data_IF_144074491459
#
_entry.id   IF_144074491459
#
_cell.length_a   1.000
_cell.length_b   1.000
_cell.length_c   1.000
_cell.angle_alpha   90.00
_cell.angle_beta   90.00
_cell.angle_gamma   90.00
#
_symmetry.space_group_name_H-M   'P 1'
#
loop_
_entity.id
_entity.type
_entity.pdbx_description
1 polymer ?
#
# COMPACT_ATOMS: atom_id res chain seq x y z
N UNK A 1 53.82 11.12 11.15
CA UNK A 1 54.20 11.41 12.46
C UNK A 1 53.83 11.57 13.59
N UNK A 2 53.06 11.44 13.84
CA UNK A 2 51.70 11.77 15.18
C UNK A 2 51.27 10.63 15.95
N UNK A 3 51.64 10.15 16.67
CA UNK A 3 51.52 9.83 17.90
C UNK A 3 50.14 9.30 18.25
N UNK A 4 49.33 8.39 18.45
CA UNK A 4 48.26 8.37 19.29
C UNK A 4 48.30 7.32 20.47
N UNK A 5 48.50 7.49 22.02
CA UNK A 5 48.00 6.62 22.52
C UNK A 5 47.66 5.77 22.98
N UNK A 6 48.03 4.71 23.17
CA UNK A 6 47.30 3.32 23.50
C UNK A 6 46.58 3.84 25.06
N UNK A 7 45.13 3.04 25.59
CA UNK A 7 44.83 2.91 26.44
C UNK A 7 43.91 1.55 26.78
N UNK A 8 44.42 0.74 27.70
CA UNK A 8 44.13 -0.88 28.05
C UNK A 8 42.44 -0.61 28.77
N UNK A 9 41.72 -1.68 28.99
CA UNK A 9 41.49 -2.95 29.31
C UNK A 9 41.62 -2.58 30.82
N UNK A 10 40.34 -2.98 30.98
CA UNK A 10 39.34 -2.97 32.47
C UNK A 10 38.71 -3.08 32.68
N UNK A 11 37.18 -4.16 32.99
CA UNK A 11 37.29 -4.90 33.34
C UNK A 11 36.38 -5.67 33.67
N UNK A 12 36.91 -7.06 33.80
CA UNK A 12 35.89 -7.91 34.15
C UNK A 12 34.84 -7.97 35.26
N UNK A 13 33.79 -8.47 35.31
CA UNK A 13 32.95 -8.91 36.21
C UNK A 13 31.91 -9.92 35.45
N UNK A 14 32.36 -11.25 36.32
CA UNK A 14 31.76 -12.73 36.10
C UNK A 14 30.51 -12.65 36.98
N UNK A 15 29.13 -13.76 37.35
CA UNK A 15 28.28 -14.60 38.52
C UNK A 15 27.21 -13.20 38.59
N UNK A 16 26.12 -14.26 38.10
CA UNK A 16 25.10 -15.01 38.85
C UNK A 16 24.65 -16.30 38.37
N UNK A 17 24.52 -17.22 38.60
CA UNK A 17 23.32 -18.49 38.65
C UNK A 17 22.23 -18.40 39.91
N UNK A 18 21.08 -18.23 39.45
CA UNK A 18 20.28 -19.60 40.32
C UNK A 18 18.82 -19.50 39.44
N UNK A 19 18.41 -20.75 39.31
CA UNK A 19 17.23 -21.35 38.61
C UNK A 19 15.96 -21.82 40.13
N UNK A 20 14.99 -21.22 40.02
CA UNK A 20 13.64 -21.01 40.59
C UNK A 20 12.59 -21.52 39.81
N UNK A 21 12.58 -22.98 40.41
CA UNK A 21 12.01 -23.93 40.08
C UNK A 21 9.91 -23.76 40.32
N UNK A 22 8.93 -24.10 39.91
CA UNK A 22 7.70 -24.08 40.29
C UNK A 22 6.34 -24.09 39.49
N UNK A 23 6.36 -25.40 38.57
CA UNK A 23 5.05 -26.02 38.29
C UNK A 23 4.18 -26.47 39.40
N UNK A 24 2.70 -25.62 39.63
CA UNK A 24 1.76 -26.97 39.18
C UNK A 24 0.80 -26.57 38.59
N UNK A 25 0.37 -27.14 37.41
CA UNK A 25 -0.84 -27.26 36.68
C UNK A 25 -1.59 -28.34 37.46
N UNK A 26 -2.41 -28.09 38.05
CA UNK A 26 -3.57 -29.02 37.63
C UNK A 26 -5.58 -28.35 37.37
N UNK A 27 -6.56 -28.75 36.83
CA UNK A 27 -7.21 -29.60 36.59
C UNK A 27 -8.08 -29.49 35.58
N UNK A 28 -8.93 -30.85 34.59
CA UNK A 28 -10.13 -30.62 33.48
C UNK A 28 -11.33 -31.08 34.29
N UNK A 29 -12.37 -30.63 34.27
CA UNK A 29 -13.43 -31.29 34.77
C UNK A 29 -14.81 -31.11 33.55
N UNK A 30 -14.36 -32.50 32.55
CA UNK A 30 -16.05 -32.49 32.37
C UNK A 30 -17.28 -32.90 33.23
N UNK A 31 -18.47 -32.13 32.80
CA UNK A 31 -19.99 -32.47 33.66
C UNK A 31 -20.47 -32.35 32.30
N UNK A 32 -21.40 -33.78 31.59
CA UNK A 32 -22.41 -33.48 30.87
C UNK A 32 -23.69 -32.89 31.78
N UNK A 33 -24.61 -32.31 31.48
CA UNK A 33 -25.88 -32.69 31.57
C UNK A 33 -27.30 -31.20 31.70
N UNK A 34 -28.02 -31.57 30.71
CA UNK A 34 -29.51 -31.77 31.31
C UNK A 34 -30.28 -31.28 29.55
N UNK A 35 -31.07 -31.87 29.29
CA UNK A 35 -32.76 -31.80 28.73
C UNK A 35 -33.48 -30.60 28.99
N UNK A 36 -34.30 -30.12 28.07
CA UNK A 36 -35.22 -29.50 28.59
C UNK A 36 -35.64 -28.57 27.31
N UNK A 37 -36.82 -29.26 26.94
CA UNK A 37 -37.80 -28.77 26.02
C UNK A 37 -38.46 -27.22 26.63
N UNK A 38 -38.54 -26.51 25.38
CA UNK A 38 -39.61 -25.41 26.22
C UNK A 38 -40.33 -24.99 24.34
N UNK A 39 -40.86 -25.49 23.79
CA UNK A 39 -41.35 -25.07 22.44
C UNK A 39 -41.83 -23.46 22.89
N UNK A 40 -40.87 -22.53 22.75
CA UNK A 40 -41.83 -21.30 22.37
C UNK A 40 -41.42 -20.95 20.95
N UNK A 41 -42.85 -20.40 20.00
CA UNK A 41 -42.48 -19.76 19.09
C UNK A 41 -42.27 -18.64 18.93
N UNK A 42 -40.87 -18.68 18.38
CA UNK A 42 -39.87 -17.23 17.99
C UNK A 42 -40.20 -17.02 16.67
N UNK A 43 -40.92 -15.30 16.79
CA UNK A 43 -40.65 -14.53 15.72
C UNK A 43 -39.57 -14.98 14.63
N UNK A 44 -39.45 -14.89 13.21
CA UNK A 44 -38.75 -14.60 12.21
C UNK A 44 -37.70 -13.48 12.60
N UNK A 45 -36.17 -13.67 13.37
CA UNK A 45 -35.44 -12.58 13.02
C UNK A 45 -35.07 -12.38 11.86
N UNK A 46 -35.30 -10.51 12.09
CA UNK A 46 -35.40 -9.72 10.93
C UNK A 46 -34.02 -10.20 10.43
N UNK A 47 -34.21 -10.47 8.96
CA UNK A 47 -32.86 -10.78 8.06
C UNK A 47 -31.26 -9.52 8.55
N UNK A 48 -30.72 -10.54 8.45
CA UNK A 48 -29.11 -9.30 8.80
C UNK A 48 -29.22 -8.27 7.83
N UNK A 49 -29.01 -7.14 8.21
CA UNK A 49 -28.90 -6.13 7.35
C UNK A 49 -27.73 -6.04 6.42
N UNK A 50 -27.82 -6.05 5.06
CA UNK A 50 -27.13 -6.31 4.10
C UNK A 50 -25.91 -5.53 3.75
N UNK A 51 -24.85 -6.47 3.15
CA UNK A 51 -23.16 -5.53 3.78
C UNK A 51 -23.48 -4.34 2.92
N UNK A 52 -23.73 -3.51 3.74
CA UNK A 52 -23.42 -1.77 3.51
C UNK A 52 -22.21 -1.58 2.37
N UNK A 53 -22.09 -0.88 1.12
CA UNK A 53 -20.82 -0.39 -0.29
C UNK A 53 -19.51 -0.18 0.94
N UNK A 54 -18.75 -1.68 0.90
CA UNK A 54 -17.66 -1.72 1.26
C UNK A 54 -16.88 -0.06 0.95
N UNK A 55 -16.39 0.37 1.60
CA UNK A 55 -15.15 1.57 1.46
C UNK A 55 -14.40 1.06 0.53
N UNK A 56 -13.89 1.48 -0.38
CA UNK A 56 -12.41 1.22 -1.29
C UNK A 56 -11.44 1.54 -0.92
N UNK A 57 -10.38 0.64 -0.11
CA UNK A 57 -9.27 0.97 0.08
C UNK A 57 -8.24 1.98 -1.62
N UNK A 58 -7.75 2.62 -0.93
CA UNK A 58 -7.52 3.18 -2.46
C UNK A 58 -6.11 2.67 -2.76
N UNK A 59 -5.57 3.24 -3.87
CA UNK A 59 -4.18 2.34 -4.43
C UNK A 59 -3.52 3.54 -5.78
N UNK A 60 -2.66 2.65 -5.88
CA UNK A 60 -1.24 3.44 -7.12
C UNK A 60 -2.01 3.31 -8.37
N UNK A 61 -2.10 4.27 -9.51
CA UNK A 61 -1.47 3.51 -10.68
C UNK A 61 -0.69 4.49 -11.53
N UNK A 62 -0.21 3.09 -11.76
CA UNK A 62 0.87 3.25 -12.80
C UNK A 62 0.45 3.08 -14.22
N UNK A 63 0.66 4.54 -15.17
CA UNK A 63 0.29 4.40 -16.36
C UNK A 63 1.26 3.70 -17.19
N UNK A 64 0.83 2.66 -17.65
CA UNK A 64 1.55 1.68 -18.60
C UNK A 64 2.29 2.91 -19.90
N UNK A 65 3.22 2.33 -20.31
CA UNK A 65 3.69 3.21 -21.41
C UNK A 65 3.07 2.84 -22.40
N UNK A 66 1.94 3.69 -23.75
CA UNK A 66 1.59 2.52 -24.87
C UNK A 66 2.92 3.19 -25.93
N UNK A 67 3.63 2.00 -26.47
CA UNK A 67 4.57 1.93 -26.83
C UNK A 67 3.97 2.05 -28.75
N UNK A 68 3.68 3.23 -28.77
CA UNK A 68 3.89 3.85 -30.23
C UNK A 68 4.99 3.57 -30.97
N UNK A 69 4.31 2.76 -31.71
CA UNK A 69 6.28 2.11 -32.59
C UNK A 69 5.24 2.86 -34.08
N UNK A 70 6.36 3.75 -34.17
CA UNK A 70 6.49 4.77 -35.85
C UNK A 70 7.29 3.80 -36.90
N UNK A 71 6.54 3.43 -37.44
CA UNK A 71 6.66 2.10 -38.69
C UNK A 71 7.70 3.48 -39.40
N UNK A 72 8.44 2.53 -39.91
CA UNK A 72 9.94 2.52 -40.46
C UNK A 72 9.53 2.53 -42.22
N UNK A 73 10.59 3.60 -43.03
CA UNK A 73 9.76 3.58 -44.33
C UNK A 73 11.10 4.38 -44.94
N UNK A 74 12.10 3.74 -44.99
CA UNK A 74 12.76 4.37 -46.01
C UNK A 74 13.64 2.86 -47.23
N UNK A 75 13.68 1.71 -47.61
CA UNK A 75 14.42 1.11 -49.16
C UNK A 75 15.07 1.80 -50.07
N UNK A 76 16.49 1.84 -50.19
CA UNK A 76 17.27 2.07 -50.81
C UNK A 76 17.71 0.94 -52.13
N UNK A 77 17.31 1.02 -53.11
CA UNK A 77 17.69 0.15 -54.30
C UNK A 77 19.08 -0.60 -54.33
N UNK A 78 19.71 -1.50 -55.42
CA UNK A 78 19.69 -2.79 -55.21
C UNK A 78 21.55 -2.37 -56.00
N UNK A 79 22.58 -2.76 -55.59
CA UNK A 79 23.57 -3.01 -56.40
C UNK A 79 24.48 -4.29 -57.34
N UNK A 80 24.98 -4.39 -58.02
CA UNK A 80 25.28 -6.03 -58.99
C UNK A 80 26.92 -5.41 -58.48
N UNK A 81 26.77 -6.95 -58.24
CA UNK A 81 28.28 -7.84 -58.68
C UNK A 81 29.30 -8.48 -57.90
N UNK A 82 29.09 -9.81 -58.46
CA UNK A 82 30.45 -10.63 -58.68
C UNK A 82 31.66 -11.02 -57.60
N UNK A 83 31.35 -12.37 -57.35
CA UNK A 83 32.68 -12.86 -57.24
C UNK A 83 33.23 -13.86 -55.67
N UNK A 84 33.42 -15.42 -56.30
CA UNK A 84 32.94 -16.59 -55.29
C UNK A 84 35.10 -16.86 -55.34
N UNK A 85 36.25 -17.25 -54.17
CA UNK A 85 35.43 -18.81 -54.07
C UNK A 85 35.64 -19.32 -52.65
N UNK A 86 35.21 -20.82 -52.24
CA UNK A 86 35.37 -21.42 -51.22
C UNK A 86 35.97 -21.44 -49.69
N UNK A 87 35.20 -22.39 -49.22
CA UNK A 87 36.05 -23.00 -48.45
C UNK A 87 35.95 -22.84 -47.03
N UNK A 88 34.83 -23.48 -46.17
CA UNK A 88 34.92 -23.71 -45.04
C UNK A 88 33.27 -24.18 -44.87
N UNK A 89 33.15 -25.97 -44.40
CA UNK A 89 32.38 -26.72 -43.75
C UNK A 89 31.46 -26.24 -42.93
N UNK A 90 29.93 -25.89 -42.63
CA UNK A 90 29.47 -25.50 -41.75
C UNK A 90 28.87 -26.72 -40.74
N UNK A 91 29.28 -26.49 -39.23
CA UNK A 91 29.05 -26.99 -38.03
C UNK A 91 27.52 -28.06 -38.45
N UNK A 92 27.40 -29.10 -38.09
CA UNK A 92 26.01 -29.98 -37.91
C UNK A 92 24.54 -28.87 -37.53
N UNK A 93 23.86 -29.03 -37.97
CA UNK A 93 22.50 -28.74 -37.34
C UNK A 93 22.24 -29.05 -36.44
N UNK A 94 22.20 -28.76 -35.20
CA UNK A 94 21.27 -29.15 -33.96
C UNK A 94 19.70 -29.98 -34.47
N UNK A 95 19.66 -31.08 -34.14
CA UNK A 95 18.17 -31.10 -34.57
C UNK A 95 17.17 -30.27 -33.91
N UNK A 96 16.33 -29.67 -35.11
CA UNK A 96 15.03 -28.99 -34.89
C UNK A 96 14.09 -29.73 -34.02
N UNK A 97 13.83 -29.18 -32.63
CA UNK A 97 12.61 -30.04 -31.76
C UNK A 97 11.28 -29.25 -32.42
N UNK A 98 10.64 -30.29 -32.92
CA UNK A 98 9.74 -30.33 -32.90
C UNK A 98 8.59 -29.44 -32.17
N UNK A 99 7.85 -28.12 -32.36
CA UNK A 99 6.35 -27.79 -32.08
C UNK A 99 5.47 -28.62 -30.98
N UNK A 100 5.76 -27.95 -29.92
CA UNK A 100 4.87 -27.91 -28.45
C UNK A 100 4.57 -26.69 -28.56
N UNK A 101 3.11 -26.31 -29.05
CA UNK A 101 2.07 -25.09 -28.68
C UNK A 101 2.19 -25.08 -27.50
N UNK A 102 2.55 -24.21 -26.48
CA UNK A 102 2.71 -23.53 -24.92
C UNK A 102 2.80 -22.05 -25.12
N UNK A 103 1.99 -21.23 -26.33
CA UNK A 103 2.00 -20.04 -26.55
C UNK A 103 0.75 -19.47 -25.78
N UNK A 104 0.62 -19.95 -24.21
CA UNK A 104 -0.67 -19.42 -23.85
C UNK A 104 -0.87 -19.35 -21.97
N UNK A 105 0.49 -19.53 -21.34
CA UNK A 105 0.31 -19.29 -20.04
C UNK A 105 1.87 -18.96 -19.49
N UNK A 106 2.58 -17.76 -20.27
CA UNK A 106 3.35 -16.93 -19.45
C UNK A 106 2.95 -15.68 -19.72
N UNK A 107 1.97 -15.17 -20.17
CA UNK A 107 1.16 -13.75 -20.18
C UNK A 107 0.34 -13.44 -18.90
N UNK A 108 -0.03 -14.68 -18.59
CA UNK A 108 -0.50 -15.02 -17.13
C UNK A 108 -0.62 -14.07 -16.26
N UNK A 109 0.66 -14.09 -15.69
CA UNK A 109 2.20 -14.15 -14.61
C UNK A 109 2.30 -12.90 -14.24
N UNK A 110 2.32 -11.73 -15.35
CA UNK A 110 2.86 -10.52 -15.53
C UNK A 110 1.38 -9.59 -15.02
N UNK A 111 0.07 -9.98 -15.51
CA UNK A 111 -1.10 -9.04 -15.70
C UNK A 111 -1.76 -9.45 -13.68
N UNK A 112 -1.46 -10.46 -13.31
CA UNK A 112 -1.87 -10.60 -11.67
C UNK A 112 -1.07 -9.56 -10.63
N UNK A 113 0.37 -9.36 -11.48
CA UNK A 113 1.00 -8.79 -10.49
C UNK A 113 0.72 -7.00 -10.36
N UNK A 114 -0.07 -6.76 -11.94
CA UNK A 114 0.08 -5.15 -11.88
C UNK A 114 -1.34 -4.99 -11.43
N UNK A 115 -2.40 -6.14 -11.50
CA UNK A 115 -3.83 -6.21 -10.52
C UNK A 115 -3.93 -5.99 -8.75
N UNK A 116 -2.27 -6.34 -9.02
CA UNK A 116 -2.24 -5.93 -7.44
C UNK A 116 -1.94 -5.18 -6.58
N UNK A 117 -1.32 -4.06 -7.27
CA UNK A 117 -0.57 -2.75 -7.28
C UNK A 117 -1.74 -1.62 -7.49
N UNK A 118 -2.74 -2.06 -8.25
CA UNK A 118 -3.93 -0.73 -8.32
C UNK A 118 -5.13 -0.89 -8.05
N UNK A 119 -5.89 -0.76 -7.13
CA UNK A 119 -7.30 -0.65 -6.92
C UNK A 119 -7.26 0.95 -6.06
N UNK A 120 -7.13 2.20 -6.96
CA UNK A 120 -7.92 3.68 -6.72
C UNK A 120 -7.76 4.41 -8.21
N UNK A 121 -9.18 5.54 -7.95
CA UNK A 121 -10.06 5.90 -7.17
C UNK A 121 -11.37 6.15 -7.14
N UNK A 122 -12.37 6.00 -6.94
CA UNK A 122 -13.54 7.31 -7.06
C UNK A 122 -14.90 7.02 -5.82
N UNK A 123 -14.82 7.65 -4.80
CA UNK A 123 -16.02 8.06 -4.41
C UNK A 123 -17.06 8.96 -4.80
N UNK A 124 -18.18 8.61 -5.99
CA UNK A 124 -19.32 9.34 -6.90
C UNK A 124 -19.65 10.13 -5.32
N UNK A 125 -20.03 11.35 -4.91
CA UNK A 125 -20.99 12.13 -4.42
C UNK A 125 -22.43 11.62 -5.64
N UNK A 126 -22.91 11.08 -5.22
CA UNK A 126 -24.43 10.59 -5.55
C UNK A 126 -25.48 11.75 -5.43
N UNK A 127 -25.46 13.13 -5.59
CA UNK A 127 -25.97 14.18 -5.92
C UNK A 127 -26.74 13.57 -7.42
N UNK A 128 -27.95 12.90 -7.32
CA UNK A 128 -29.15 13.13 -7.95
C UNK A 128 -30.25 13.92 -7.89
N UNK A 129 -29.29 15.36 -8.64
CA UNK A 129 -30.29 16.57 -8.72
C UNK A 129 -30.79 15.67 -9.95
N UNK A 130 -32.02 16.09 -9.90
CA UNK A 130 -32.79 15.63 -11.26
C UNK A 130 -32.62 17.07 -12.35
N UNK A 131 -32.72 16.53 -13.45
CA UNK A 131 -33.03 17.82 -15.10
C UNK A 131 -34.01 17.66 -15.43
N UNK A 132 -34.22 19.12 -15.76
CA UNK A 132 -35.86 19.60 -16.50
C UNK A 132 -36.44 18.66 -17.10
N UNK A 133 -37.51 18.62 -17.39
CA UNK A 133 -38.77 19.21 -18.69
C UNK A 133 -39.51 19.75 -18.44
N UNK A 134 -39.93 20.62 -19.37
CA UNK A 134 -40.98 22.25 -19.65
C UNK A 134 -42.16 21.84 -19.87
N UNK A 135 -42.71 22.80 -18.90
CA UNK A 135 -44.00 23.20 -19.13
C UNK A 135 -44.90 24.09 -18.28
N UNK A 136 -44.71 25.09 -18.63
CA UNK A 136 -46.34 26.58 -18.07
C UNK A 136 -46.95 25.24 -17.95
N UNK A 137 -48.32 25.73 -16.90
CA UNK A 137 -48.69 26.90 -16.44
C UNK A 137 -49.12 27.16 -15.20
N UNK A 138 -48.75 28.78 -15.02
CA UNK A 138 -49.83 29.50 -13.90
C UNK A 138 -51.03 28.81 -12.97
N UNK A 139 -50.60 28.69 -12.17
CA UNK A 139 -51.83 29.25 -10.64
C UNK A 139 -51.44 29.50 -8.97
N UNK A 140 -51.93 30.22 -8.20
CA UNK A 140 -51.73 30.44 -7.27
C UNK A 140 -50.48 30.18 -6.09
N UNK A 141 -50.20 31.17 -5.41
CA UNK A 141 -49.40 31.11 -4.14
C UNK A 141 -49.99 30.08 -3.03
N UNK A 142 -49.35 28.85 -2.94
CA UNK A 142 -49.78 28.06 -1.84
C UNK A 142 -49.12 28.37 -0.96
N UNK A 143 -48.92 28.47 0.36
CA UNK A 143 -47.65 28.69 1.11
C UNK A 143 -46.73 28.33 1.69
N UNK A 144 -45.68 28.23 1.72
CA UNK A 144 -44.47 26.90 1.97
C UNK A 144 -44.26 26.17 2.99
N UNK A 145 -45.16 25.47 3.44
CA UNK A 145 -44.70 24.64 4.72
C UNK A 145 -43.27 23.97 4.52
N UNK A 146 -42.52 25.07 5.88
CA UNK A 146 -41.11 24.81 6.27
C UNK A 146 -41.20 23.15 6.59
N UNK A 147 -40.64 22.47 5.79
CA UNK A 147 -40.36 20.98 6.29
C UNK A 147 -38.81 20.98 6.91
N UNK A 148 -38.78 21.28 8.58
CA UNK A 148 -37.46 21.69 8.97
C UNK A 148 -36.46 20.52 8.16
N UNK A 149 -35.11 21.41 7.62
CA UNK A 149 -34.14 21.00 6.93
C UNK A 149 -33.05 20.48 8.74
N UNK A 150 -33.31 19.51 8.85
CA UNK A 150 -32.71 18.94 9.79
C UNK A 150 -30.97 18.68 9.74
N UNK A 151 -29.80 19.84 9.73
CA UNK A 151 -29.18 20.31 9.47
C UNK A 151 -28.21 19.16 10.68
N UNK A 152 -28.12 17.69 10.07
CA UNK A 152 -27.33 17.27 10.87
C UNK A 152 -25.93 17.60 10.79
N UNK A 153 -25.17 18.14 12.10
CA UNK A 153 -23.83 18.46 12.30
C UNK A 153 -23.04 17.24 11.69
N UNK A 154 -21.94 17.70 11.03
CA UNK A 154 -20.95 16.69 10.41
C UNK A 154 -20.33 16.10 11.52
N UNK A 155 -19.98 14.57 11.33
CA UNK A 155 -19.13 14.12 12.30
C UNK A 155 -18.21 14.61 12.66
N UNK A 156 -18.03 14.65 14.32
CA UNK A 156 -16.85 15.42 14.62
C UNK A 156 -15.97 14.38 14.97
N UNK A 157 -14.83 14.49 14.85
CA UNK A 157 -13.45 13.37 14.91
C UNK A 157 -13.49 13.24 16.56
N UNK A 158 -13.64 11.99 17.34
CA UNK A 158 -13.22 11.52 18.53
C UNK A 158 -11.94 12.26 19.11
N UNK A 159 -12.62 12.96 20.29
CA UNK A 159 -11.20 13.46 21.67
C UNK A 159 -10.17 12.64 20.97
N UNK A 160 -8.74 13.19 20.94
CA UNK A 160 -7.74 12.58 20.86
C UNK A 160 -6.73 13.38 20.75
N UNK A 161 -5.11 12.60 21.00
CA UNK A 161 -3.85 13.46 21.03
C UNK A 161 -4.06 13.66 19.62
N UNK A 162 -4.03 13.37 18.74
CA UNK A 162 -3.90 14.38 17.41
C UNK A 162 -4.87 14.88 16.87
N UNK A 163 -4.21 15.74 15.56
CA UNK A 163 -5.57 16.93 14.84
C UNK A 163 -4.79 17.07 13.62
N UNK A 164 -5.60 17.54 12.92
CA UNK A 164 -5.16 17.44 11.35
C UNK A 164 -5.69 19.41 10.81
N UNK A 165 -5.76 19.96 12.08
CA UNK A 165 -5.92 21.56 11.88
C UNK A 165 -5.09 22.77 11.62
N UNK A 166 -3.99 21.98 11.51
CA UNK A 166 -2.77 22.65 11.21
C UNK A 166 -2.21 22.00 9.37
N UNK A 167 -2.62 21.40 9.10
CA UNK A 167 -2.27 20.33 7.93
C UNK A 167 -2.73 20.94 6.66
N UNK A 168 -2.36 21.50 5.65
CA UNK A 168 -2.57 22.14 4.67
C UNK A 168 -2.75 21.48 3.55
N UNK A 169 -1.68 20.39 3.51
CA UNK A 169 -0.95 19.34 2.60
C UNK A 169 -0.51 18.42 3.35
N UNK A 170 -0.77 17.30 3.31
CA UNK A 170 -0.46 15.96 3.64
C UNK A 170 1.12 15.57 3.28
N UNK A 171 1.31 16.19 2.01
CA UNK A 171 2.66 15.93 1.55
C UNK A 171 3.77 16.68 2.60
N UNK A 172 3.33 17.09 3.13
CA UNK A 172 4.69 18.10 3.93
C UNK A 172 4.80 17.40 5.28
N UNK A 173 3.91 16.20 5.55
CA UNK A 173 4.74 15.34 6.17
C UNK A 173 5.22 14.17 6.18
N UNK A 174 5.84 14.10 5.05
CA UNK A 174 6.64 13.11 4.26
C UNK A 174 8.36 13.86 3.98
N UNK A 175 9.02 13.01 4.29
CA UNK A 175 10.82 13.63 3.76
C UNK A 175 10.90 12.61 2.34
N UNK A 176 10.86 12.98 1.71
CA UNK A 176 11.73 12.25 0.39
C UNK A 176 12.89 11.77 -0.08
N UNK A 177 13.84 12.13 0.79
CA UNK A 177 14.92 12.90 0.01
C UNK A 177 15.33 10.79 0.28
N UNK A 178 15.25 10.18 1.26
CA UNK A 178 15.68 8.75 1.46
C UNK A 178 15.45 7.56 0.13
N UNK A 179 14.62 8.56 -0.68
CA UNK A 179 13.89 7.59 -2.11
C UNK A 179 15.09 7.84 -3.20
N UNK A 180 15.77 9.15 -3.20
CA UNK A 180 16.88 9.70 -3.74
C UNK A 180 17.77 8.91 -4.40
N UNK A 181 17.96 7.71 -3.80
CA UNK A 181 19.19 6.65 -3.58
C UNK A 181 18.55 5.71 -4.73
N UNK A 182 17.33 5.41 -4.95
CA UNK A 182 16.99 4.33 -6.12
C UNK A 182 16.99 4.93 -6.91
N UNK A 183 15.66 6.03 -6.76
CA UNK A 183 15.83 7.04 -8.28
C UNK A 183 15.79 8.41 -8.28
N UNK A 184 15.96 9.28 -9.67
CA UNK A 184 16.58 10.65 -9.32
C UNK A 184 15.89 11.54 -9.58
N UNK A 185 14.51 11.36 -10.62
CA UNK A 185 13.60 12.32 -10.88
C UNK A 185 12.69 12.69 -10.18
N UNK A 186 12.20 13.56 -9.25
CA UNK A 186 10.79 13.63 -9.18
C UNK A 186 9.50 13.40 -10.17
N UNK A 187 8.38 13.19 -9.45
CA UNK A 187 7.07 12.98 -10.34
C UNK A 187 6.33 14.19 -9.31
N UNK A 188 5.04 14.77 -9.93
CA UNK A 188 4.22 15.75 -9.18
C UNK A 188 3.94 14.52 -7.76
N UNK A 189 3.40 15.44 -6.70
CA UNK A 189 2.90 14.37 -5.77
C UNK A 189 1.28 14.32 -6.05
N UNK A 190 0.97 13.47 -5.55
CA UNK A 190 -0.36 13.77 -4.89
C UNK A 190 -0.80 13.41 -3.92
N UNK A 191 -1.77 13.97 -3.61
CA UNK A 191 -2.67 14.51 -1.86
C UNK A 191 -4.16 14.93 -2.39
N UNK A 192 -4.79 14.33 -1.10
CA UNK A 192 -6.23 14.50 -0.62
C UNK A 192 -6.05 14.92 1.18
N UNK A 193 -7.06 15.52 1.28
CA UNK A 193 -7.11 16.54 2.85
C UNK A 193 -8.47 16.12 2.28
N UNK A 194 -9.05 15.44 3.78
CA UNK A 194 -10.95 15.49 3.83
C UNK A 194 -11.22 16.34 5.13
N UNK A 195 -11.14 17.27 5.58
CA UNK A 195 -11.82 18.34 6.70
C UNK A 195 -13.15 18.16 7.00
N UNK A 196 -13.48 18.34 8.03
CA UNK A 196 -12.85 18.62 9.34
C UNK A 196 -12.03 17.31 10.40
N UNK A 197 -12.62 15.82 9.70
CA UNK A 197 -12.41 14.99 10.42
C UNK A 197 -12.01 14.02 10.18
N UNK A 198 -11.64 13.73 8.61
CA UNK A 198 -11.50 12.53 7.50
C UNK A 198 -10.24 12.75 7.46
N UNK A 199 -9.98 11.86 6.67
CA UNK A 199 -8.56 11.51 6.39
C UNK A 199 -7.75 12.26 5.74
N UNK A 200 -5.76 12.17 5.72
CA UNK A 200 -5.10 12.55 4.94
C UNK A 200 -4.39 11.54 4.02
N UNK A 201 -4.37 11.97 2.64
CA UNK A 201 -3.37 10.84 1.78
C UNK A 201 -2.07 11.46 1.21
N UNK A 202 -1.29 11.04 1.26
CA UNK A 202 -0.35 11.73 0.38
C UNK A 202 0.50 10.33 -0.67
N UNK A 203 0.95 10.51 -1.76
CA UNK A 203 1.90 10.15 -2.58
C UNK A 203 3.01 11.04 -3.12
N UNK A 204 4.40 10.87 -3.06
CA UNK A 204 5.58 11.01 -3.32
C UNK A 204 6.41 9.90 -3.97
N UNK A 205 6.47 10.18 -4.93
CA UNK A 205 7.31 9.67 -5.99
C UNK A 205 8.27 10.06 -7.12
N UNK A 206 9.08 9.08 -7.25
CA UNK A 206 10.73 9.58 -8.14
C UNK A 206 10.98 8.52 -9.55
N UNK A 207 10.99 8.65 -10.26
CA UNK A 207 11.48 7.56 -11.25
C UNK A 207 12.90 7.91 -12.51
N UNK A 208 13.48 7.26 -12.74
CA UNK A 208 15.09 7.41 -13.32
C UNK A 208 14.88 6.35 -14.49
N UNK A 209 15.54 6.33 -15.67
CA UNK A 209 16.14 5.22 -16.55
C UNK A 209 16.87 4.28 -15.51
N UNK A 210 17.12 3.21 -15.97
CA UNK A 210 17.74 2.05 -15.63
C UNK A 210 19.33 2.40 -15.83
N UNK A 211 20.08 2.82 -15.01
CA UNK A 211 21.61 2.80 -15.22
C UNK A 211 22.16 1.11 -16.04
N UNK A 212 21.40 -0.26 -15.69
CA UNK A 212 21.88 -1.36 -16.21
C UNK A 212 21.16 -1.89 -17.73
N UNK A 213 19.91 -1.71 -18.22
CA UNK A 213 19.41 -1.69 -19.39
C UNK A 213 19.86 -0.17 -20.20
N UNK A 214 19.68 0.78 -19.92
CA UNK A 214 19.50 1.77 -20.41
C UNK A 214 18.08 2.42 -21.02
N UNK A 215 16.81 1.64 -20.69
CA UNK A 215 15.64 1.44 -21.05
C UNK A 215 14.75 1.53 -20.13
N UNK A 216 14.98 0.42 -19.20
CA UNK A 216 13.79 0.29 -18.06
C UNK A 216 13.43 1.63 -17.31
N UNK A 217 12.56 1.95 -16.23
CA UNK A 217 12.27 2.67 -15.39
C UNK A 217 12.58 1.85 -14.12
N UNK A 218 13.38 2.75 -13.04
CA UNK A 218 13.61 2.19 -12.20
C UNK A 218 12.48 3.69 -11.29
N UNK A 219 11.71 2.64 -10.47
CA UNK A 219 10.59 3.55 -9.53
C UNK A 219 10.84 3.31 -7.92
N UNK A 220 10.74 4.77 -7.34
CA UNK A 220 11.16 4.73 -5.49
C UNK A 220 9.50 5.67 -5.52
N UNK A 221 8.85 5.15 -4.24
CA UNK A 221 7.52 6.45 -3.55
C UNK A 221 7.92 5.79 -2.49
N UNK A 222 7.06 6.23 -1.78
CA UNK A 222 6.45 6.72 -0.24
C UNK A 222 5.20 7.37 -0.03
N UNK A 223 4.19 6.45 0.21
CA UNK A 223 2.75 7.16 0.69
C UNK A 223 2.45 7.12 2.01
N UNK A 224 1.41 7.88 2.42
CA UNK A 224 0.35 7.73 3.57
C UNK A 224 -0.72 7.69 3.74
N UNK A 225 -1.71 7.03 4.60
CA UNK A 225 -2.83 6.92 4.19
C UNK A 225 -3.41 7.20 6.11
N UNK A 226 -3.89 8.34 6.59
CA UNK A 226 -4.06 8.72 8.07
C UNK A 226 -5.69 8.72 7.75
N UNK A 227 -5.94 8.31 9.06
CA UNK A 227 -8.15 8.42 9.57
C UNK A 227 -7.56 8.31 10.64
N UNK A 228 -8.41 9.78 10.92
CA UNK A 228 -8.80 9.90 12.26
C UNK A 228 -10.06 9.35 13.10
N UNK A 229 -10.02 8.49 13.78
CA UNK A 229 -11.43 7.72 14.26
C UNK A 229 -12.30 8.67 14.40
N UNK A 230 -13.26 8.67 13.73
CA UNK A 230 -14.96 9.21 14.27
C UNK A 230 -15.40 8.16 16.01
N UNK A 231 -16.18 8.94 16.64
CA UNK A 231 -16.75 8.57 17.98
C UNK A 231 -17.43 7.38 17.88
N UNK A 232 -18.19 7.04 16.49
CA UNK A 232 -19.14 5.62 16.56
C UNK A 232 -19.15 5.05 15.27
N UNK A 233 -17.51 4.67 14.62
CA UNK A 233 -16.90 3.86 13.98
C UNK A 233 -15.18 3.38 14.82
N UNK A 234 -15.42 1.83 14.31
CA UNK A 234 -14.26 1.16 14.58
C UNK A 234 -12.98 2.01 14.08
N UNK A 235 -11.64 1.93 14.78
CA UNK A 235 -10.63 2.29 13.87
C UNK A 235 -10.17 1.54 12.91
N UNK A 236 -9.82 2.32 11.88
CA UNK A 236 -9.34 2.02 10.28
C UNK A 236 -8.71 0.75 10.60
N UNK A 237 -7.33 1.00 11.25
CA UNK A 237 -6.54 0.46 11.75
C UNK A 237 -6.58 -0.80 11.67
N UNK A 238 -7.95 -1.90 12.33
CA UNK A 238 -8.68 -3.14 11.97
C UNK A 238 -8.97 -3.53 10.99
N UNK A 239 -9.22 -2.75 9.99
CA UNK A 239 -9.93 -3.18 8.16
C UNK A 239 -8.42 -3.55 7.91
N UNK A 240 -7.66 -2.45 8.06
CA UNK A 240 -6.40 -2.65 7.16
C UNK A 240 -5.64 -3.77 7.71
N UNK A 241 -5.27 -4.22 8.94
CA UNK A 241 -4.82 -5.43 9.77
C UNK A 241 -5.28 -6.38 9.20
N UNK A 242 -6.08 -6.57 8.96
CA UNK A 242 -7.25 -7.70 8.79
C UNK A 242 -6.98 -8.43 7.21
N UNK A 243 -7.25 -7.04 6.62
CA UNK A 243 -7.25 -7.27 5.31
C UNK A 243 -5.43 -8.04 4.09
N UNK A 244 -4.49 -6.77 5.28
CA UNK A 244 -3.05 -7.16 4.75
C UNK A 244 -2.86 -8.47 5.25
N UNK A 245 -3.47 -9.29 6.26
CA UNK A 245 -2.19 -10.44 6.50
C UNK A 245 -2.09 -11.88 5.80
N UNK A 246 -3.41 -11.74 4.57
CA UNK A 246 -3.42 -13.41 4.24
C UNK A 246 -2.83 -13.12 2.70
N UNK A 247 -1.98 -12.09 2.62
CA UNK A 247 -1.51 -11.93 1.18
C UNK A 247 -0.05 -13.13 1.16
N UNK A 248 -0.13 -13.76 0.24
CA UNK A 248 0.93 -14.78 0.06
C UNK A 248 2.02 -14.23 -0.11
N UNK A 249 3.73 -14.65 0.35
CA UNK A 249 4.71 -14.34 0.23
C UNK A 249 5.11 -13.26 0.70
N UNK A 250 3.88 -12.31 1.55
CA UNK A 250 4.64 -11.23 2.46
C UNK A 250 5.06 -11.81 3.65
N UNK A 251 5.55 -11.44 4.32
CA UNK A 251 6.32 -11.37 6.13
C UNK A 251 5.81 -10.24 6.48
N UNK A 252 5.15 -10.66 7.88
CA UNK A 252 4.30 -9.51 8.58
C UNK A 252 4.99 -9.67 10.14
N UNK A 253 4.58 -8.74 11.11
CA UNK A 253 4.92 -8.52 12.25
C UNK A 253 4.81 -7.14 12.90
N UNK A 254 5.29 -7.09 13.91
CA UNK A 254 4.83 -5.82 15.35
C UNK A 254 6.29 -5.21 15.28
N UNK A 255 6.21 -3.85 15.38
CA UNK A 255 6.97 -2.58 15.41
C UNK A 255 6.82 -1.90 17.19
N UNK A 256 7.61 -2.85 18.18
CA UNK A 256 7.65 -2.39 19.65
C UNK A 256 7.89 -0.53 19.28
N UNK A 257 6.95 -0.04 20.55
CA UNK A 257 7.32 1.52 21.04
C UNK A 257 6.43 2.42 19.21
N UNK A 258 5.50 2.07 18.75
CA UNK A 258 5.08 2.86 17.50
C UNK A 258 3.21 2.47 17.97
N UNK A 259 2.95 3.60 18.52
CA UNK A 259 1.45 4.19 18.69
C UNK A 259 1.61 3.07 19.92
N UNK A 260 0.23 2.78 20.07
CA UNK A 260 -1.09 1.54 20.80
C UNK A 260 -1.08 0.21 20.39
N UNK A 261 -0.80 0.93 18.94
CA UNK A 261 -0.97 -0.88 18.38
C UNK A 261 -0.20 -0.86 17.15
N UNK A 262 0.48 -1.54 16.95
CA UNK A 262 1.23 -1.33 15.57
C UNK A 262 1.31 -2.74 14.95
N UNK A 263 1.66 -2.45 13.49
CA UNK A 263 1.70 -3.93 12.18
C UNK A 263 2.65 -3.61 11.07
N UNK A 264 3.67 -4.29 10.83
CA UNK A 264 4.07 -4.19 9.71
C UNK A 264 4.38 -5.42 8.49
N UNK A 265 4.43 -5.17 7.28
CA UNK A 265 4.27 -6.16 6.42
C UNK A 265 5.14 -5.54 5.04
N UNK A 266 5.83 -6.85 4.91
CA UNK A 266 6.92 -6.53 3.59
C UNK A 266 6.99 -7.56 2.55
N UNK A 267 7.28 -7.41 1.61
CA UNK A 267 7.65 -8.03 0.13
C UNK A 267 8.90 -8.13 -0.88
N UNK A 268 9.68 -9.10 -1.08
CA UNK A 268 10.64 -8.56 -1.73
C UNK A 268 10.63 -9.77 -2.55
N UNK A 269 10.79 -9.50 -3.81
CA UNK A 269 10.69 -9.98 -5.36
C UNK A 269 11.89 -9.61 -6.13
N UNK A 270 12.39 -11.09 -6.44
CA UNK A 270 13.66 -10.92 -7.29
C UNK A 270 13.56 -10.98 -8.34
N UNK A 271 12.52 -12.00 -8.81
CA UNK A 271 11.98 -12.08 -10.75
C UNK A 271 10.99 -11.60 -11.07
N UNK A 272 10.65 -11.46 -12.48
CA UNK A 272 11.79 -10.94 -13.28
C UNK A 272 12.48 -9.53 -13.39
N UNK A 273 11.72 -8.94 -12.22
CA UNK A 273 12.16 -7.73 -12.11
C UNK A 273 12.24 -7.67 -10.23
N UNK A 274 13.55 -6.68 -9.89
CA UNK A 274 13.62 -6.90 -8.30
C UNK A 274 12.74 -5.67 -7.55
N UNK A 275 11.84 -6.14 -6.40
CA UNK A 275 10.85 -4.93 -6.50
C UNK A 275 10.59 -5.22 -4.64
N UNK A 276 10.95 -4.56 -3.70
CA UNK A 276 10.52 -4.65 -2.42
C UNK A 276 9.76 -3.37 -2.00
N UNK A 277 8.44 -3.33 -1.08
CA UNK A 277 7.09 -2.83 -0.17
C UNK A 277 7.02 -3.31 0.79
N UNK A 278 7.51 -2.53 1.77
CA UNK A 278 7.40 -2.01 3.25
C UNK A 278 6.38 -1.37 3.72
N UNK A 279 5.27 -1.69 4.28
CA UNK A 279 4.09 -1.19 5.11
C UNK A 279 4.20 -0.90 6.48
N UNK A 280 4.30 -0.10 7.46
CA UNK A 280 3.69 0.04 8.37
C UNK A 280 2.37 0.39 8.93
N UNK A 281 1.98 0.08 9.46
CA UNK A 281 0.54 0.14 9.96
C UNK A 281 0.61 1.13 11.38
N UNK A 282 -0.11 1.97 12.01
CA UNK A 282 0.05 2.26 13.31
C UNK A 282 -1.38 2.42 13.87
N UNK A 283 -2.03 2.71 14.81
CA UNK A 283 -2.86 2.73 15.75
C UNK A 283 -2.65 3.36 16.93
N UNK A 284 -2.60 4.50 17.07
CA UNK A 284 -2.66 5.56 18.18
C UNK A 284 -3.53 6.58 18.82
N UNK A 285 -4.60 6.54 20.12
CA UNK A 285 -5.59 7.64 20.70
C UNK A 285 -6.58 7.45 18.98
N UNK A 286 -7.02 8.29 18.76
CA UNK A 286 -7.62 8.94 17.77
C UNK A 286 -7.26 8.71 15.82
N UNK A 287 -5.90 8.01 16.00
CA UNK A 287 -5.75 8.27 14.52
C UNK A 287 -5.24 6.84 14.06
N UNK A 288 -5.91 6.04 12.73
CA UNK A 288 -5.39 5.05 12.15
C UNK A 288 -4.15 5.52 11.27
N UNK A 289 -3.10 5.06 10.92
CA UNK A 289 -2.25 5.36 10.02
C UNK A 289 -1.52 4.24 9.26
N UNK A 290 -1.47 4.16 7.74
CA UNK A 290 -0.45 3.03 7.42
C UNK A 290 1.07 4.26 7.01
N UNK A 291 1.98 3.96 6.37
CA UNK A 291 3.37 4.40 5.57
C UNK A 291 3.44 2.95 4.83
N UNK A 292 3.83 3.40 3.38
CA UNK A 292 4.19 2.48 2.79
C UNK A 292 5.32 3.00 1.54
N UNK A 293 6.43 2.51 1.88
CA UNK A 293 7.54 2.70 0.98
C UNK A 293 7.73 1.17 -0.08
N UNK A 294 7.99 1.69 -1.41
CA UNK A 294 8.07 0.47 -2.51
C UNK A 294 9.19 1.24 -3.60
N UNK A 295 9.73 0.35 -4.05
CA UNK A 295 11.15 0.35 -4.88
C UNK A 295 10.89 -0.79 -5.94
N UNK A 296 11.05 -0.34 -6.94
CA UNK A 296 11.05 -1.26 -8.66
C UNK A 296 12.26 -1.07 -9.13
N UNK A 297 12.94 -2.02 -9.45
CA UNK A 297 14.00 -1.75 -10.03
C UNK A 297 14.12 -2.65 -11.66
N UNK A 298 15.06 -2.69 -12.49
CA UNK A 298 15.22 -2.76 -13.55
C UNK A 298 15.63 -4.40 -13.41
N UNK A 299 15.27 -5.07 -14.18
CA UNK A 299 15.92 -6.35 -14.35
C UNK A 299 17.20 -6.82 -14.51
N UNK A 300 17.85 -7.31 -13.81
CA UNK A 300 19.98 -7.33 -13.66
C UNK A 300 20.12 -6.65 -12.56
N UNK A 301 19.33 -6.08 -11.50
CA UNK A 301 19.71 -5.13 -10.75
C UNK A 301 20.09 -5.84 -9.79
N UNK A 302 20.58 -4.84 -8.65
CA UNK A 302 21.04 -5.65 -6.95
C UNK A 302 19.69 -5.72 -6.23
N UNK A 303 19.29 -6.36 -5.69
CA UNK A 303 18.34 -7.35 -5.04
C UNK A 303 18.01 -6.35 -4.03
N UNK A 304 17.14 -5.71 -3.41
CA UNK A 304 16.81 -4.61 -2.46
C UNK A 304 16.47 -5.30 -0.99
N UNK A 305 17.21 -4.65 0.00
CA UNK A 305 16.97 -4.96 1.57
C UNK A 305 15.65 -4.44 2.01
N UNK A 306 14.81 -5.46 2.52
CA UNK A 306 13.77 -4.88 2.92
C UNK A 306 13.86 -4.16 4.60
N UNK A 307 14.96 -4.38 5.32
CA UNK A 307 15.38 -3.61 6.64
C UNK A 307 15.63 -2.04 6.06
N UNK A 308 16.37 -1.58 4.74
CA UNK A 308 16.19 -0.63 4.51
C UNK A 308 14.97 0.56 3.81
N UNK A 309 14.02 -0.45 3.69
CA UNK A 309 12.69 0.36 3.54
C UNK A 309 11.74 0.41 5.02
N UNK A 310 11.96 -0.41 5.80
CA UNK A 310 11.83 -0.95 7.04
C UNK A 310 12.19 0.08 7.47
N UNK A 311 13.36 0.81 7.89
CA UNK A 311 13.74 1.70 8.71
C UNK A 311 13.31 2.85 8.04
N UNK A 312 13.01 3.54 6.67
CA UNK A 312 12.38 4.57 6.32
C UNK A 312 11.47 4.18 6.85
N UNK A 313 10.38 3.70 6.47
CA UNK A 313 8.81 3.57 6.73
C UNK A 313 8.71 3.85 8.37
N UNK A 314 9.66 3.21 8.69
CA UNK A 314 8.85 3.31 10.51
C UNK A 314 9.33 4.68 10.82
N UNK A 315 10.65 5.52 10.44
CA UNK A 315 11.01 6.90 10.94
C UNK A 315 10.13 7.77 10.24
N UNK A 316 9.34 7.67 9.28
CA UNK A 316 8.25 8.19 8.62
C UNK A 316 7.06 8.52 9.31
N UNK A 317 6.65 6.95 9.92
CA UNK A 317 5.78 6.96 10.45
C UNK A 317 5.67 7.41 12.08
N UNK A 318 7.02 8.15 12.62
CA UNK A 318 7.39 8.30 13.68
C UNK A 318 7.48 9.88 13.33
N UNK A 319 7.46 10.53 12.65
CA UNK A 319 7.54 11.54 12.17
C UNK A 319 6.39 12.73 11.92
N UNK A 320 5.70 11.88 11.34
CA UNK A 320 3.99 11.87 10.66
C UNK A 320 3.37 12.24 11.86
N UNK A 321 3.29 10.89 13.04
CA UNK A 321 3.14 11.19 14.53
C UNK A 321 3.19 12.23 14.86
N UNK A 322 4.45 12.93 14.88
CA UNK A 322 5.02 13.58 15.48
C UNK A 322 4.24 15.13 15.30
N UNK A 323 3.95 14.69 13.43
CA UNK A 323 3.86 16.82 13.22
C UNK A 323 2.55 16.66 13.70
N UNK A 324 1.47 15.32 13.85
CA UNK A 324 -0.02 15.09 14.02
C UNK A 324 -0.41 15.43 15.26
N UNK A 325 0.49 15.67 16.19
CA UNK A 325 0.10 15.83 17.83
C UNK A 325 -0.31 17.26 17.88
N UNK A 326 -1.23 17.39 18.37
CA UNK A 326 -1.90 18.74 19.27
C UNK A 326 -0.84 19.23 19.65
N UNK A 327 -0.87 20.50 19.77
CA UNK A 327 -0.02 21.63 20.63
C UNK A 327 -0.28 21.98 21.92
#
# INVERSE_FOLDING_TARGET
MTDFPDEADDQRAANDPNPGAGQPNPTPVDRLGSVRDTSGHVPPDPAPPAPGPTSATPSFIADSPTSSSPGSGHAPPPGPGYGPPSGYPPPAASPSRANSSKTGLIVAAAVGLVALLGIGVAIGLSVSGGSSTEAVPTSTPASPSQVPSTTTAPPSAAPGKYSMRTITNACDLLDPKPLMKWSSTPTPPVHREDPPSGGLTCDLKYTSTSPTDGVTTDEAGIGILVEFTSANEPPEYDKWNNTGAAQQGWSTGTIPGLGTRNSWRGISVTNPAPGASYIVGVQDSNVSMQVQVAVHRAPGEGPLKLDELSAIAQSQARTVLDRLKQP
#
